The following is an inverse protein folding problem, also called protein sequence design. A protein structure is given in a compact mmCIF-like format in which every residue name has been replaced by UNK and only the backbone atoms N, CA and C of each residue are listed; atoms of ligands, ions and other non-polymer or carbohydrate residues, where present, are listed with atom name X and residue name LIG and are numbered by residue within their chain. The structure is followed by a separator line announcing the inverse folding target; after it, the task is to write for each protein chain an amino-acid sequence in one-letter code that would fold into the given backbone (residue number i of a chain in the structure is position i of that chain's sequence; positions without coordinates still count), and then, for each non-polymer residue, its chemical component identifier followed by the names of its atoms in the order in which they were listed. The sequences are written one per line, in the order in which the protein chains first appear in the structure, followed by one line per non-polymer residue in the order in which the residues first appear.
data_IF_948820718101
#
_entry.id   IF_948820718101
#
_cell.length_a   1.000
_cell.length_b   1.000
_cell.length_c   1.000
_cell.angle_alpha   90.00
_cell.angle_beta   90.00
_cell.angle_gamma   90.00
#
_symmetry.space_group_name_H-M   'P 1'
#
loop_
_entity.id
_entity.type
_entity.pdbx_description
1 polymer ?
#
# COMPACT_ATOMS: atom_id res chain seq x y z
N UNK A 1 -0.79 27.55 -22.86
CA UNK A 1 -1.15 27.31 -22.07
C UNK A 1 -0.56 28.35 -20.83
N UNK A 2 -1.59 29.11 -20.21
CA UNK A 2 -1.48 29.74 -19.15
C UNK A 2 -0.78 28.91 -17.86
N UNK A 3 -0.63 29.71 -16.72
CA UNK A 3 -0.19 29.53 -15.83
C UNK A 3 -1.23 28.76 -14.71
N UNK A 4 -2.61 29.56 -15.41
CA UNK A 4 -3.59 28.59 -14.51
C UNK A 4 -4.19 27.67 -15.39
N UNK A 5 -4.06 27.45 -16.07
CA UNK A 5 -4.52 26.11 -17.42
C UNK A 5 -3.40 24.96 -16.88
N UNK A 6 -1.99 25.47 -16.13
CA UNK A 6 -1.29 24.53 -15.80
C UNK A 6 -1.40 23.84 -14.64
N UNK A 7 -2.13 24.93 -13.56
CA UNK A 7 -2.23 24.80 -11.97
C UNK A 7 -4.04 23.29 -12.20
N UNK A 8 -5.39 24.28 -13.55
CA UNK A 8 -5.99 23.18 -13.31
C UNK A 8 -5.60 21.94 -14.03
N UNK A 9 -4.42 21.45 -14.79
CA UNK A 9 -4.37 20.12 -14.93
C UNK A 9 -3.67 19.29 -14.06
N UNK A 10 -2.63 20.19 -13.50
CA UNK A 10 -2.19 19.25 -12.13
C UNK A 10 -3.14 18.99 -11.26
N UNK A 11 -4.11 19.89 -10.76
CA UNK A 11 -5.09 19.35 -10.14
C UNK A 11 -6.19 18.76 -10.53
N UNK A 12 -6.16 18.56 -11.75
CA UNK A 12 -6.92 17.20 -11.99
C UNK A 12 -6.28 15.86 -12.14
N UNK A 13 -4.80 15.83 -12.43
CA UNK A 13 -4.22 14.73 -12.20
C UNK A 13 -3.70 14.58 -10.75
N UNK A 14 -3.85 15.31 -9.77
CA UNK A 14 -3.53 14.85 -8.63
C UNK A 14 -5.22 13.92 -8.11
N UNK A 15 -6.01 14.60 -8.37
CA UNK A 15 -7.52 13.62 -8.25
C UNK A 15 -7.72 12.74 -8.83
N UNK A 16 -7.20 12.44 -10.23
CA UNK A 16 -7.38 10.95 -10.56
C UNK A 16 -6.45 10.11 -9.71
N UNK A 17 -5.06 10.97 -9.47
CA UNK A 17 -4.47 9.79 -8.88
C UNK A 17 -4.72 8.91 -7.51
N UNK A 18 -5.45 10.18 -6.52
CA UNK A 18 -6.17 10.19 -5.21
C UNK A 18 -7.17 9.07 -5.65
N UNK A 19 -8.39 9.12 -6.52
CA UNK A 19 -8.99 8.05 -6.41
C UNK A 19 -8.50 6.84 -7.20
N UNK A 20 -7.12 6.80 -7.89
CA UNK A 20 -6.74 5.37 -8.13
C UNK A 20 -6.16 5.16 -7.42
N UNK A 21 -5.54 5.45 -6.07
CA UNK A 21 -4.94 5.28 -4.92
C UNK A 21 -6.54 4.76 -3.87
N UNK A 22 -7.32 5.41 -3.72
CA UNK A 22 -8.10 4.99 -2.70
C UNK A 22 -8.75 3.54 -3.82
N UNK A 23 -9.54 3.69 -4.62
CA UNK A 23 -9.69 2.52 -5.22
C UNK A 23 -8.96 0.89 -5.35
N UNK A 24 -7.38 0.99 -5.00
CA UNK A 24 -6.18 0.20 -4.76
C UNK A 24 -6.27 -0.12 -3.79
N UNK A 25 -6.85 1.02 -2.66
CA UNK A 25 -6.97 0.58 -1.08
C UNK A 25 -8.00 -0.04 -0.68
N UNK A 26 -8.97 0.04 -1.15
CA UNK A 26 -10.34 -0.77 -1.01
C UNK A 26 -9.94 -2.32 -1.22
N UNK A 27 -9.62 -2.63 -2.45
CA UNK A 27 -8.85 -3.78 -2.81
C UNK A 27 -7.78 -4.29 -1.89
N UNK A 28 -7.09 -3.98 -1.41
CA UNK A 28 -6.19 -4.28 -0.18
C UNK A 28 -6.70 -4.09 0.95
N UNK A 29 -6.97 -3.55 1.35
CA UNK A 29 -8.05 -3.58 2.62
C UNK A 29 -8.99 -5.13 2.85
N UNK A 30 -9.49 -5.46 1.85
CA UNK A 30 -10.34 -6.77 1.87
C UNK A 30 -9.48 -7.43 1.60
N UNK A 31 -8.26 -7.75 0.65
CA UNK A 31 -6.93 -8.55 0.81
C UNK A 31 -6.53 -8.81 2.45
N UNK A 32 -6.05 -7.51 2.68
CA UNK A 32 -5.72 -7.30 4.59
C UNK A 32 -6.81 -8.40 5.20
N UNK A 33 -8.12 -8.43 5.52
CA UNK A 33 -9.04 -8.76 6.42
C UNK A 33 -9.00 -10.19 5.68
N UNK A 34 -8.87 -10.46 4.79
CA UNK A 34 -8.88 -12.30 4.27
C UNK A 34 -7.47 -13.02 4.98
N UNK A 35 -5.85 -12.05 4.58
CA UNK A 35 -5.04 -12.75 5.26
C UNK A 35 -4.97 -12.13 6.67
N UNK A 36 -5.41 -11.94 7.56
CA UNK A 36 -5.51 -11.67 9.24
C UNK A 36 -6.51 -13.05 9.33
N UNK A 37 -7.47 -13.10 8.73
CA UNK A 37 -7.95 -14.55 9.30
C UNK A 37 -7.68 -15.23 8.86
N UNK A 38 -6.74 -15.79 8.07
CA UNK A 38 -6.22 -16.82 8.31
C UNK A 38 -5.64 -17.29 8.84
N UNK A 39 -4.38 -15.90 9.24
CA UNK A 39 -3.33 -15.57 10.51
C UNK A 39 -3.79 -15.99 11.50
N UNK A 40 -4.79 -15.57 11.50
CA UNK A 40 -5.80 -15.73 13.04
C UNK A 40 -5.79 -17.07 13.01
N UNK A 41 -6.74 -17.96 12.16
CA UNK A 41 -6.70 -18.93 12.32
C UNK A 41 -5.80 -20.42 12.42
N UNK A 42 -4.77 -19.63 11.57
CA UNK A 42 -3.40 -20.59 12.40
C UNK A 42 -2.39 -20.20 13.37
N UNK A 43 -2.58 -19.09 14.00
CA UNK A 43 -2.09 -18.58 15.27
C UNK A 43 -2.90 -19.13 16.49
N UNK A 44 -3.82 -19.89 16.80
CA UNK A 44 -4.74 -20.56 17.32
C UNK A 44 -4.11 -21.91 18.03
N UNK A 45 -3.14 -22.42 16.85
CA UNK A 45 -3.08 -24.07 16.92
C UNK A 45 -1.46 -23.77 17.04
N UNK A 46 -0.56 -23.22 16.34
CA UNK A 46 1.28 -23.76 16.22
C UNK A 46 1.79 -22.35 15.40
N UNK A 47 2.50 -22.12 16.65
CA UNK A 47 3.69 -20.99 16.14
C UNK A 47 4.80 -22.03 14.73
N UNK A 48 4.01 -21.68 13.66
CA UNK A 48 5.34 -21.77 12.90
C UNK A 48 5.88 -20.82 12.41
N UNK A 49 7.34 -21.81 12.04
CA UNK A 49 8.20 -20.04 11.38
C UNK A 49 7.57 -19.68 10.46
N UNK A 50 7.17 -18.40 10.07
CA UNK A 50 6.97 -17.58 8.76
C UNK A 50 7.78 -17.96 7.93
N UNK A 51 7.08 -18.26 6.87
CA UNK A 51 8.25 -18.32 5.42
C UNK A 51 8.53 -16.77 4.73
N UNK A 52 9.46 -17.07 4.33
CA UNK A 52 9.75 -15.50 3.78
C UNK A 52 9.17 -15.02 3.02
N UNK A 53 7.95 -15.58 2.27
CA UNK A 53 6.85 -15.01 1.47
C UNK A 53 5.85 -13.97 2.27
N UNK A 54 5.73 -14.55 3.56
CA UNK A 54 4.63 -14.30 4.42
C UNK A 54 5.02 -13.42 5.58
N UNK A 55 6.53 -12.94 5.73
CA UNK A 55 7.29 -12.05 6.26
C UNK A 55 7.02 -10.92 5.75
N UNK A 56 7.37 -10.95 3.90
CA UNK A 56 7.52 -10.07 3.20
C UNK A 56 6.25 -9.54 2.77
N UNK A 57 5.23 -10.41 3.23
CA UNK A 57 3.69 -9.86 3.08
C UNK A 57 3.54 -9.43 4.00
N UNK A 58 3.66 -9.55 5.28
CA UNK A 58 3.30 -8.59 6.73
C UNK A 58 3.90 -7.22 6.48
N UNK A 59 5.52 -7.24 6.08
CA UNK A 59 5.96 -5.96 5.84
C UNK A 59 5.41 -5.24 4.66
N UNK A 60 5.16 -5.86 3.78
CA UNK A 60 4.37 -5.06 2.44
C UNK A 60 2.97 -4.47 3.17
N UNK A 61 2.31 -5.03 3.87
CA UNK A 61 0.60 -4.88 4.63
C UNK A 61 1.75 -3.51 5.95
N UNK A 62 2.63 -3.64 6.18
CA UNK A 62 2.64 -2.28 6.72
C UNK A 62 2.84 -1.16 6.72
N UNK A 63 4.04 -1.56 5.34
CA UNK A 63 3.78 -0.22 4.82
C UNK A 63 2.78 0.91 3.72
N UNK A 64 1.78 -0.82 3.23
CA UNK A 64 0.47 -0.45 3.26
C UNK A 64 -0.36 1.09 3.85
N UNK A 65 0.06 0.15 4.92
CA UNK A 65 -0.84 1.06 6.48
C UNK A 65 -0.24 1.99 6.59
N UNK A 66 1.20 2.54 6.52
CA UNK A 66 1.94 3.94 6.72
C UNK A 66 1.56 4.81 5.46
N UNK A 67 1.58 4.02 3.64
CA UNK A 67 1.28 4.47 3.04
C UNK A 67 -0.02 5.53 3.27
N UNK A 68 -0.91 4.79 3.78
CA UNK A 68 -2.71 5.53 3.96
C UNK A 68 -2.26 6.58 5.00
N UNK A 69 -1.35 6.45 6.08
CA UNK A 69 -1.34 7.43 7.05
C UNK A 69 -0.69 8.10 6.71
N UNK A 70 0.74 8.18 5.66
CA UNK A 70 1.10 9.52 5.22
C UNK A 70 0.10 10.49 4.44
N UNK A 71 -0.78 9.48 3.66
CA UNK A 71 -1.38 10.43 2.34
C UNK A 71 -2.83 11.21 3.33
N UNK A 72 -3.10 10.54 4.58
CA UNK A 72 -4.41 11.36 5.08
C UNK A 72 -3.49 12.59 5.85
N UNK A 73 -2.08 12.32 6.16
CA UNK A 73 -1.72 13.50 7.03
C UNK A 73 -1.04 14.54 5.81
N UNK A 74 -0.80 14.47 4.54
CA UNK A 74 -0.49 15.34 3.73
C UNK A 74 0.66 15.04 3.43
N UNK A 75 1.26 14.32 3.70
CA UNK A 75 2.90 14.24 3.77
C UNK A 75 3.53 13.61 2.42
N UNK A 76 3.00 14.08 1.35
CA UNK A 76 3.24 13.17 -0.21
C UNK A 76 4.39 12.74 -0.08
N UNK A 77 5.48 14.06 -0.17
CA UNK A 77 7.12 13.44 0.21
C UNK A 77 7.19 12.13 0.63
N UNK A 78 6.94 11.89 1.95
CA UNK A 78 7.11 10.40 2.99
C UNK A 78 6.16 9.66 2.03
N UNK A 79 4.92 9.54 1.77
CA UNK A 79 3.96 8.70 0.83
C UNK A 79 4.78 8.11 -0.50
N UNK A 80 5.31 9.09 -1.04
CA UNK A 80 6.09 8.57 -2.46
C UNK A 80 7.71 7.35 -2.32
N UNK A 81 8.51 7.54 -1.19
CA UNK A 81 9.26 7.24 -0.47
C UNK A 81 8.71 5.91 -0.23
N UNK A 82 7.52 5.70 0.47
CA UNK A 82 7.21 4.68 0.80
C UNK A 82 6.47 3.71 0.08
N UNK A 83 5.76 4.60 -1.20
CA UNK A 83 5.13 3.64 -2.36
C UNK A 83 6.94 3.28 -2.83
N UNK A 84 8.00 3.79 -3.22
CA UNK A 84 9.26 3.43 -3.73
C UNK A 84 9.45 1.75 -2.73
N UNK A 85 9.42 1.85 -1.41
CA UNK A 85 9.66 0.57 -0.44
C UNK A 85 8.53 -0.50 -0.98
N UNK A 86 7.02 -0.08 -1.34
CA UNK A 86 6.43 -0.95 -1.28
C UNK A 86 6.30 -2.12 -2.79
N UNK A 87 7.27 -1.30 -3.81
CA UNK A 87 7.39 -1.91 -4.84
C UNK A 87 8.16 -2.87 -5.09
N UNK A 88 9.30 -2.02 -4.56
CA UNK A 88 10.39 -3.37 -4.22
C UNK A 88 10.32 -4.08 -3.41
N UNK A 89 9.30 -4.35 -2.70
CA UNK A 89 9.23 -5.89 -1.70
C UNK A 89 8.04 -6.59 -2.81
N UNK A 90 7.16 -5.90 -3.27
CA UNK A 90 5.86 -6.44 -4.26
C UNK A 90 7.06 -7.30 -5.70
N UNK A 91 7.81 -6.31 -6.41
CA UNK A 91 8.97 -6.91 -6.91
C UNK A 91 9.62 -8.76 -6.26
N UNK A 92 9.96 -8.34 -5.14
CA UNK A 92 10.53 -9.19 -4.49
C UNK A 92 9.91 -10.69 -4.08
N UNK A 93 8.72 -10.60 -3.76
CA UNK A 93 7.80 -11.53 -4.02
C UNK A 93 7.44 -12.14 -5.07
N UNK A 94 7.34 -11.38 -6.45
CA UNK A 94 7.16 -11.90 -7.85
C UNK A 94 8.62 -12.93 -7.70
N UNK A 95 9.81 -12.64 -7.41
CA UNK A 95 11.09 -13.46 -8.13
C UNK A 95 11.09 -14.57 -7.22
N UNK A 96 10.35 -14.61 -6.34
CA UNK A 96 10.15 -15.96 -5.14
C UNK A 96 9.57 -17.05 -5.88
#
# INVERSE_FOLDING_TARGET
MTEDELNKLADKIADIVIKALEEKQVEWDQQFQSEVEQIALDTFGNARMLTQVEILQQELNRLKKLLSSYIASEQYESAAIINNKIKKIENKIKEL
#
